data_IF_111905796649
#
_entry.id   IF_111905796649
#
_cell.length_a   1.000
_cell.length_b   1.000
_cell.length_c   1.000
_cell.angle_alpha   90.00
_cell.angle_beta   90.00
_cell.angle_gamma   90.00
#
_symmetry.space_group_name_H-M   'P 1'
#
loop_
_entity.id
_entity.type
_entity.pdbx_description
1 polymer ?
#
# COMPACT_ATOMS: atom_id res chain seq x y z
N UNK A 1 3.71 -18.36 -11.85
CA UNK A 1 3.53 -17.16 -10.77
C UNK A 1 4.01 -16.24 -11.14
N UNK A 2 3.30 -14.64 -10.76
CA UNK A 2 3.54 -14.02 -11.59
C UNK A 2 4.57 -12.98 -10.40
N UNK A 3 3.60 -13.21 -9.34
CA UNK A 3 4.38 -12.14 -7.87
C UNK A 3 4.95 -10.77 -8.74
N UNK A 4 3.69 -10.44 -9.44
CA UNK A 4 3.95 -9.11 -9.99
C UNK A 4 3.54 -8.10 -9.25
N UNK A 5 4.19 -6.64 -9.14
CA UNK A 5 3.69 -5.43 -8.72
C UNK A 5 3.27 -4.81 -9.55
N UNK A 6 2.04 -3.28 -9.66
CA UNK A 6 1.77 -2.99 -10.45
C UNK A 6 2.30 -0.89 -9.74
N UNK A 7 2.99 -0.41 -9.65
CA UNK A 7 2.85 0.90 -9.37
C UNK A 7 2.28 2.29 -9.59
N UNK A 8 1.17 2.79 -9.27
CA UNK A 8 0.83 4.14 -9.60
C UNK A 8 1.28 5.08 -8.28
N UNK A 9 2.23 6.09 -9.15
CA UNK A 9 2.71 7.26 -8.16
C UNK A 9 2.54 8.30 -8.99
N UNK A 10 1.76 9.17 -8.72
CA UNK A 10 1.32 10.84 -8.91
C UNK A 10 0.87 11.29 -7.70
N UNK A 11 0.93 12.80 -8.03
CA UNK A 11 0.40 13.83 -6.59
C UNK A 11 -1.22 13.63 -6.61
N UNK A 12 -1.63 13.39 -5.06
CA UNK A 12 -3.01 13.95 -4.93
C UNK A 12 -3.42 14.67 -6.07
N UNK A 13 -5.10 14.30 -6.65
CA UNK A 13 -5.92 15.16 -7.38
C UNK A 13 -5.32 14.97 -9.24
N UNK A 14 -5.01 13.98 -9.26
CA UNK A 14 -4.15 14.17 -10.49
C UNK A 14 -5.05 13.09 -11.37
N UNK A 15 -6.18 12.95 -11.18
CA UNK A 15 -7.06 11.79 -11.39
C UNK A 15 -6.76 10.28 -11.01
N UNK A 16 -5.47 9.95 -10.88
CA UNK A 16 -5.24 8.59 -10.59
C UNK A 16 -5.95 7.45 -9.99
N UNK A 17 -7.14 8.10 -8.91
CA UNK A 17 -8.12 6.93 -8.44
C UNK A 17 -9.08 6.42 -9.36
N UNK A 18 -9.50 7.54 -10.28
CA UNK A 18 -10.44 7.18 -11.71
C UNK A 18 -9.63 5.99 -12.65
N UNK A 19 -8.29 6.18 -12.84
CA UNK A 19 -7.56 5.31 -13.40
C UNK A 19 -7.53 3.80 -13.31
N UNK A 20 -7.14 3.52 -11.68
CA UNK A 20 -6.73 3.01 -10.96
C UNK A 20 -8.26 1.94 -10.76
N UNK A 21 -9.31 2.39 -10.43
CA UNK A 21 -10.53 2.07 -9.94
C UNK A 21 -11.04 1.21 -11.70
N UNK A 22 -10.71 1.91 -12.76
CA UNK A 22 -11.25 1.64 -14.26
C UNK A 22 -10.62 0.15 -14.48
N UNK A 23 -9.02 0.14 -13.88
CA UNK A 23 -8.18 -0.90 -14.27
C UNK A 23 -8.89 -2.30 -13.70
N UNK A 24 -9.19 -1.97 -12.11
CA UNK A 24 -9.54 -2.88 -11.52
C UNK A 24 -10.82 -3.49 -12.07
N UNK A 25 -11.59 -2.65 -12.16
CA UNK A 25 -13.18 -3.83 -13.20
C UNK A 25 -12.68 -3.98 -14.33
N UNK A 26 -11.67 -3.86 -14.66
CA UNK A 26 -11.51 -4.81 -16.50
C UNK A 26 -10.59 -6.05 -15.81
N UNK A 27 -9.95 -6.32 -14.64
CA UNK A 27 -8.56 -6.84 -14.52
C UNK A 27 -8.70 -7.71 -13.06
N UNK A 28 -10.14 -8.73 -12.80
CA UNK A 28 -10.34 -9.23 -11.78
C UNK A 28 -9.08 -9.43 -11.11
N UNK A 29 -8.27 -10.27 -11.64
CA UNK A 29 -6.64 -10.71 -11.57
C UNK A 29 -5.89 -9.80 -10.61
N UNK A 30 -6.21 -8.25 -10.75
CA UNK A 30 -5.48 -7.22 -10.08
C UNK A 30 -6.45 -6.94 -8.44
N UNK A 31 -5.24 -6.68 -7.37
CA UNK A 31 -6.05 -6.35 -6.17
C UNK A 31 -5.31 -5.01 -5.50
N UNK A 32 -5.97 -4.48 -5.20
CA UNK A 32 -5.17 -2.97 -4.41
C UNK A 32 -4.17 -3.55 -3.04
N UNK A 33 -3.25 -2.75 -2.84
CA UNK A 33 -2.74 -3.10 -1.39
C UNK A 33 -3.23 -2.39 -0.63
N UNK A 34 -3.98 -2.61 0.67
CA UNK A 34 -4.38 -1.56 1.69
C UNK A 34 -3.53 -1.59 2.64
N UNK A 35 -2.79 0.02 2.58
CA UNK A 35 -1.76 0.61 3.33
C UNK A 35 -1.96 0.76 4.58
N UNK A 36 -1.22 0.56 5.73
CA UNK A 36 -1.38 0.54 6.95
C UNK A 36 -0.58 2.22 7.47
N UNK A 37 -2.28 3.00 8.45
CA UNK A 37 -1.52 4.20 9.06
C UNK A 37 -1.19 4.31 10.43
N UNK A 38 -0.99 4.84 11.11
CA UNK A 38 -0.75 5.31 12.53
C UNK A 38 -1.83 6.45 12.94
N UNK A 39 -2.74 7.09 12.22
CA UNK A 39 -3.88 8.09 12.10
C UNK A 39 -4.76 7.49 12.65
N UNK A 40 -5.91 8.30 12.93
CA UNK A 40 -6.68 7.80 13.10
C UNK A 40 -7.88 7.63 11.96
N UNK A 41 -8.90 6.75 12.16
CA UNK A 41 -9.97 7.19 10.98
C UNK A 41 -10.74 8.36 10.70
N UNK A 42 -11.18 8.48 10.03
CA UNK A 42 -11.88 9.97 9.33
C UNK A 42 -12.91 9.24 9.16
N UNK A 43 -13.95 10.76 9.28
CA UNK A 43 -15.42 9.99 8.76
C UNK A 43 -15.89 8.56 8.54
N UNK A 44 -16.01 8.06 7.35
CA UNK A 44 -16.37 6.41 7.45
C UNK A 44 -15.67 5.57 7.06
N UNK A 45 -14.62 5.92 7.22
CA UNK A 45 -13.09 4.82 7.01
C UNK A 45 -12.90 3.90 8.23
N UNK A 46 -12.83 2.64 7.52
CA UNK A 46 -13.08 1.55 8.14
C UNK A 46 -11.84 0.91 8.53
N UNK A 47 -11.46 -0.21 9.01
CA UNK A 47 -10.15 -0.59 9.36
C UNK A 47 -10.02 -2.02 8.29
N UNK A 48 -9.30 -1.95 7.33
CA UNK A 48 -9.20 -3.18 6.55
C UNK A 48 -9.64 -2.63 5.34
N UNK A 49 -10.10 -1.91 5.32
CA UNK A 49 -10.95 -1.50 3.86
C UNK A 49 -9.92 -0.05 3.30
N UNK A 50 -9.98 1.29 3.83
CA UNK A 50 -9.15 2.46 3.38
C UNK A 50 -7.58 1.96 3.83
N UNK A 51 -7.49 2.11 5.09
CA UNK A 51 -6.01 1.46 5.59
C UNK A 51 -6.58 0.20 6.54
N UNK A 52 -5.34 -0.08 6.89
CA UNK A 52 -5.00 -0.78 8.56
C UNK A 52 -4.89 0.37 9.53
N UNK A 53 -5.41 0.56 10.07
CA UNK A 53 -5.53 1.44 11.17
C UNK A 53 -4.43 0.35 12.78
N UNK A 54 -3.16 1.43 12.67
CA UNK A 54 -2.67 1.18 14.19
C UNK A 54 -2.76 2.39 15.08
N UNK A 55 -1.98 2.11 16.64
CA UNK A 55 -1.64 3.72 17.38
C UNK A 55 -0.36 3.61 16.77
N UNK A 56 0.12 4.56 17.07
CA UNK A 56 1.58 5.12 17.13
C UNK A 56 2.34 3.59 17.33
N UNK A 57 2.15 3.77 18.34
CA UNK A 57 3.18 2.73 19.31
C UNK A 57 3.11 0.84 18.83
N UNK A 58 1.83 0.58 18.04
CA UNK A 58 1.86 -0.74 18.01
C UNK A 58 2.22 -0.26 16.16
N UNK A 59 2.45 0.56 15.28
CA UNK A 59 3.30 0.95 13.97
C UNK A 59 4.57 1.14 14.30
N UNK A 60 5.13 1.43 15.43
CA UNK A 60 6.83 1.25 15.66
C UNK A 60 7.48 0.31 16.25
N UNK A 61 6.54 -0.68 17.19
CA UNK A 61 6.52 -2.61 17.29
C UNK A 61 6.17 -2.65 16.29
N UNK A 62 5.76 -2.65 15.02
CA UNK A 62 6.07 -3.52 13.90
C UNK A 62 7.17 -3.11 12.65
N UNK A 63 7.43 -1.90 13.22
CA UNK A 63 8.51 -1.41 12.07
C UNK A 63 9.74 -2.08 13.11
N UNK A 64 10.11 -2.51 14.46
CA UNK A 64 10.79 -2.44 14.94
C UNK A 64 11.12 -4.69 14.68
N UNK A 65 10.01 -5.00 14.10
CA UNK A 65 9.58 -6.61 13.90
C UNK A 65 9.63 -6.56 12.29
N UNK A 66 10.08 -5.71 11.63
CA UNK A 66 10.34 -5.74 10.21
C UNK A 66 9.22 -6.07 9.27
N UNK A 67 8.29 -5.80 9.54
CA UNK A 67 6.89 -6.42 9.15
C UNK A 67 6.15 -4.98 7.85
N UNK A 68 7.11 -4.34 7.44
CA UNK A 68 6.74 -3.35 6.34
C UNK A 68 7.61 -3.57 5.37
N UNK A 69 7.19 -3.45 4.25
CA UNK A 69 8.20 -3.74 2.97
C UNK A 69 8.46 -2.12 2.78
N UNK A 70 7.91 -1.32 2.94
CA UNK A 70 8.67 0.22 3.41
C UNK A 70 7.29 0.93 4.10
N UNK A 71 7.95 2.16 4.80
CA UNK A 71 6.89 3.15 5.82
C UNK A 71 7.75 4.57 5.51
N UNK A 72 6.64 5.12 6.00
CA UNK A 72 7.02 6.74 5.92
C UNK A 72 6.48 7.62 7.53
N UNK A 73 7.27 8.03 7.89
CA UNK A 73 6.63 9.22 8.74
C UNK A 73 6.89 10.49 8.38
N UNK A 74 5.09 10.49 7.99
CA UNK A 74 4.96 12.14 7.32
C UNK A 74 4.53 13.27 8.53
N UNK A 75 4.45 13.19 9.59
CA UNK A 75 4.34 14.29 10.83
C UNK A 75 5.00 13.22 11.97
N UNK A 76 5.27 13.55 13.04
CA UNK A 76 5.76 13.17 14.58
C UNK A 76 4.85 12.16 14.69
N UNK A 77 5.01 10.84 14.53
CA UNK A 77 4.11 10.06 15.37
C UNK A 77 2.49 9.54 13.86
N UNK A 78 2.97 10.03 13.17
CA UNK A 78 1.94 9.77 12.03
C UNK A 78 3.23 8.95 10.40
N UNK A 79 2.32 7.83 10.61
CA UNK A 79 3.05 6.65 9.52
C UNK A 79 1.97 6.28 8.70
N UNK A 80 3.12 6.07 7.84
CA UNK A 80 2.02 5.30 6.64
C UNK A 80 3.32 4.44 6.16
N UNK A 81 2.43 3.29 5.99
CA UNK A 81 3.34 1.82 5.26
C UNK A 81 2.60 0.79 4.44
N UNK A 82 3.37 -0.05 3.68
CA UNK A 82 2.70 -1.31 2.98
C UNK A 82 3.07 -2.44 4.35
N UNK A 83 2.33 -3.15 4.20
CA UNK A 83 2.39 -4.61 5.46
C UNK A 83 3.06 -5.64 4.70
N UNK A 84 4.40 -6.66 5.15
CA UNK A 84 4.44 -7.90 4.33
C UNK A 84 3.39 -8.48 4.05
N UNK A 85 2.87 -8.59 5.05
CA UNK A 85 1.24 -9.50 5.26
C UNK A 85 0.45 -9.50 4.28
N UNK A 86 0.23 -7.98 3.71
CA UNK A 86 -0.38 -7.50 2.43
C UNK A 86 -0.09 -8.27 1.80
N UNK A 87 1.26 -7.86 1.49
CA UNK A 87 1.13 -8.21 -0.24
C UNK A 87 1.50 -9.55 -0.49
N UNK A 88 1.92 -10.60 0.86
CA UNK A 88 1.98 -11.83 1.15
C UNK A 88 0.04 -12.20 0.68
N UNK A 89 -0.42 -11.33 1.02
CA UNK A 89 -2.43 -12.24 0.83
C UNK A 89 -2.39 -12.02 -0.48
N UNK A 90 -2.33 -11.08 -0.68
CA UNK A 90 -2.49 -10.91 -2.51
C UNK A 90 -1.73 -11.69 -3.51
N UNK A 91 -0.64 -12.50 -3.01
CA UNK A 91 0.19 -13.02 -4.06
C UNK A 91 -0.38 -14.43 -3.61
N UNK A 92 -0.93 -14.69 -2.64
CA UNK A 92 -1.43 -16.02 -2.12
C UNK A 92 -2.49 -16.82 -3.10
N UNK A 93 -3.28 -15.49 -3.18
CA UNK A 93 -4.60 -15.71 -4.10
C UNK A 93 -4.27 -15.35 -5.87
N UNK A 94 -2.81 -15.49 -6.35
CA UNK A 94 -2.82 -15.70 -7.17
C UNK A 94 -2.54 -14.32 -8.18
N UNK A 95 -2.68 -13.06 -7.54
CA UNK A 95 -3.21 -11.79 -7.99
C UNK A 95 -2.01 -10.74 -7.78
N UNK A 96 -1.70 -10.05 -9.07
CA UNK A 96 -1.42 -8.74 -9.43
C UNK A 96 -1.63 -8.02 -8.27
N UNK A 97 -0.10 -7.38 -7.88
CA UNK A 97 -0.85 -6.14 -6.22
C UNK A 97 -0.71 -4.53 -7.26
N UNK A 98 -1.66 -3.83 -7.16
CA UNK A 98 -1.83 -2.54 -7.42
C UNK A 98 -1.32 -1.72 -6.11
N UNK A 99 -0.45 -0.61 -6.27
CA UNK A 99 -0.38 -0.03 -5.80
C UNK A 99 -0.37 1.29 -5.71
N UNK A 100 -1.30 2.40 -4.95
CA UNK A 100 -1.55 3.75 -5.07
C UNK A 100 -0.71 4.80 -4.35
N UNK A 101 0.33 4.96 -4.68
CA UNK A 101 1.08 5.84 -3.72
C UNK A 101 1.57 6.81 -3.97
N UNK A 102 2.24 8.12 -3.19
CA UNK A 102 3.10 9.12 -3.96
C UNK A 102 4.40 9.04 -4.60
N UNK A 103 5.04 10.20 -4.96
CA UNK A 103 6.18 9.82 -5.50
C UNK A 103 7.14 8.94 -4.80
N UNK A 104 7.41 9.46 -3.26
CA UNK A 104 8.36 8.90 -2.40
C UNK A 104 8.02 7.31 -1.93
N UNK A 105 6.83 6.84 -2.24
CA UNK A 105 6.09 5.67 -1.85
C UNK A 105 6.52 5.22 -2.73
N UNK A 106 6.61 5.05 -4.28
CA UNK A 106 6.55 4.70 -5.66
C UNK A 106 7.94 4.00 -5.73
N UNK A 107 9.04 5.09 -5.36
CA UNK A 107 9.96 5.06 -5.21
C UNK A 107 11.04 3.75 -4.51
N UNK A 108 10.19 3.46 -3.10
CA UNK A 108 10.75 3.09 -2.20
C UNK A 108 10.16 1.45 -2.63
N UNK A 109 8.84 1.34 -2.87
CA UNK A 109 8.93 0.09 -3.42
C UNK A 109 9.07 -0.03 -4.56
N UNK A 110 9.32 0.61 -5.49
CA UNK A 110 10.65 0.34 -7.10
C UNK A 110 11.50 -0.36 -6.10
N UNK A 111 12.29 0.07 -5.42
CA UNK A 111 13.64 -0.41 -4.60
C UNK A 111 13.28 -1.68 -4.34
N UNK A 112 12.59 -1.99 -3.71
CA UNK A 112 12.00 -3.26 -2.90
C UNK A 112 11.72 -4.45 -3.96
N UNK A 113 10.75 -4.46 -4.72
CA UNK A 113 10.08 -4.99 -5.47
C UNK A 113 11.54 -5.16 -6.70
N UNK A 114 12.03 -4.16 -7.15
CA UNK A 114 13.18 -4.39 -8.58
C UNK A 114 12.16 -4.65 -9.84
N UNK A 115 12.87 -5.83 -10.24
CA UNK A 115 12.08 -6.59 -11.59
C UNK A 115 10.67 -6.99 -11.48
N UNK A 116 9.61 -6.99 -10.37
CA UNK A 116 8.91 -7.81 -10.21
C UNK A 116 8.08 -6.52 -10.18
N UNK A 117 8.27 -5.68 -10.22
CA UNK A 117 7.77 -3.94 -10.27
C UNK A 117 7.32 -3.89 -12.45
N UNK A 118 5.92 -3.79 -12.16
CA UNK A 118 5.59 -3.29 -13.69
C UNK A 118 5.83 -1.51 -14.31
#
# INVERSE_FOLDING_TARGET
>A
MSNKVVIFSAPSGSGKSTIVNHILKLHPEMEFSVSATSRAPRGQEKDGVEYHFFTADEFRKMISEDKFVEYEEVYSGSFYGTLKSEVQRIWDKNHVIIFDVDVKGGVNLKKYFGDKAL
#
